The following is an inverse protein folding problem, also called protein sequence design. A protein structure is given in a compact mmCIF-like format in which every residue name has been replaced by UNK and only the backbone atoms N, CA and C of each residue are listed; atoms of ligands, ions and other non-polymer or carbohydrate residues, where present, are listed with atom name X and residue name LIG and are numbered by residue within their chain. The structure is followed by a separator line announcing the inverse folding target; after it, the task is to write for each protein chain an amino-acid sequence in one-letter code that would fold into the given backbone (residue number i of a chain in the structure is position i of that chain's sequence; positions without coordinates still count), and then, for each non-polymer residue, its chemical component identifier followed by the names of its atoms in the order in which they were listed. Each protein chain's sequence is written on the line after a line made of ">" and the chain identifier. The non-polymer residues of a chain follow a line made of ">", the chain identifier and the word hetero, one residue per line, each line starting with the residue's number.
data_IF_317509976288
#
_entry.id   IF_317509976288
#
_cell.length_a   1.000
_cell.length_b   1.000
_cell.length_c   1.000
_cell.angle_alpha   90.00
_cell.angle_beta   90.00
_cell.angle_gamma   90.00
#
_symmetry.space_group_name_H-M   'P 1'
#
loop_
_entity.id
_entity.type
_entity.pdbx_description
1 polymer ?
#
# COMPACT_ATOMS: atom_id res chain seq x y z
N UNK A 1 -13.10 8.44 21.29
CA UNK A 1 -12.14 9.59 20.51
C UNK A 1 -10.72 9.29 20.67
N UNK A 2 -9.94 9.01 19.87
CA UNK A 2 -8.81 8.45 20.09
C UNK A 2 -7.97 10.27 20.51
N UNK A 3 -6.94 10.27 21.33
CA UNK A 3 -6.12 11.99 21.89
C UNK A 3 -5.20 11.85 21.10
N UNK A 4 -5.38 11.48 19.63
CA UNK A 4 -4.14 11.62 19.06
C UNK A 4 -4.51 12.10 17.23
N UNK A 5 -5.97 11.98 16.76
CA UNK A 5 -5.78 12.86 16.09
C UNK A 5 -7.05 14.10 15.97
N UNK A 6 -6.45 15.37 16.19
CA UNK A 6 -7.69 16.58 16.28
C UNK A 6 -7.61 17.07 14.79
N UNK A 7 -8.74 16.89 14.03
CA UNK A 7 -8.68 17.14 12.86
C UNK A 7 -10.59 17.73 12.94
N UNK A 8 -10.57 18.34 11.96
CA UNK A 8 -12.24 18.52 11.30
C UNK A 8 -12.18 19.32 10.26
N UNK A 9 -13.36 18.58 9.44
CA UNK A 9 -13.74 18.64 8.00
C UNK A 9 -15.08 19.15 7.95
N UNK A 10 -15.09 20.10 6.98
CA UNK A 10 -16.37 21.26 6.75
C UNK A 10 -16.19 22.15 5.78
N UNK A 11 -17.30 22.59 5.28
CA UNK A 11 -17.51 23.28 4.26
C UNK A 11 -17.31 25.03 4.84
N UNK A 12 -16.94 25.91 4.75
CA UNK A 12 -16.42 26.88 5.56
C UNK A 12 -16.28 28.33 4.39
N UNK A 13 -17.22 29.28 4.36
CA UNK A 13 -16.90 30.35 3.94
C UNK A 13 -15.37 31.05 4.31
N UNK A 14 -14.87 32.04 3.41
CA UNK A 14 -13.70 32.61 3.45
C UNK A 14 -13.67 33.41 4.59
N UNK A 15 -14.82 33.81 5.03
CA UNK A 15 -14.81 34.84 6.60
C UNK A 15 -15.03 33.40 7.95
N UNK A 16 -15.47 32.53 7.73
CA UNK A 16 -14.92 31.93 8.67
C UNK A 16 -13.44 30.81 8.76
N UNK A 17 -12.78 30.89 7.50
CA UNK A 17 -11.51 30.16 7.34
C UNK A 17 -10.95 31.05 8.25
N UNK A 18 -11.08 32.39 7.85
CA UNK A 18 -10.22 33.95 8.16
C UNK A 18 -9.86 33.79 10.14
N UNK A 19 -11.43 33.23 10.69
CA UNK A 19 -11.78 33.01 11.66
C UNK A 19 -10.57 31.72 12.45
N UNK A 20 -11.52 30.57 11.97
CA UNK A 20 -10.12 29.01 11.95
C UNK A 20 -8.90 29.60 12.06
N UNK A 21 -8.18 29.91 11.15
CA UNK A 21 -6.70 30.03 11.10
C UNK A 21 -6.22 30.57 12.37
N UNK A 22 -6.80 31.45 12.66
CA UNK A 22 -6.35 32.19 13.86
C UNK A 22 -6.54 31.89 15.27
N UNK A 23 -7.61 30.60 15.55
CA UNK A 23 -8.00 30.25 16.45
C UNK A 23 -6.40 29.52 17.10
N UNK A 24 -5.90 29.62 18.29
CA UNK A 24 -4.86 29.59 18.96
C UNK A 24 -4.95 27.71 19.06
N UNK A 25 -6.09 26.92 18.83
CA UNK A 25 -6.10 25.75 18.68
C UNK A 25 -5.81 25.16 17.52
N UNK A 26 -5.50 25.70 16.18
CA UNK A 26 -5.75 25.19 14.64
C UNK A 26 -3.90 25.64 14.20
N UNK A 27 -3.49 24.83 14.23
CA UNK A 27 -1.84 24.33 14.04
C UNK A 27 -2.07 24.88 12.01
N UNK A 28 -2.64 24.22 11.58
CA UNK A 28 -3.20 25.06 10.04
C UNK A 28 -4.57 23.92 9.25
N UNK A 29 -4.67 24.82 8.37
CA UNK A 29 -5.78 24.31 7.05
C UNK A 29 -5.75 23.79 6.12
N UNK A 30 -5.76 23.05 5.33
CA UNK A 30 -5.38 22.29 4.25
C UNK A 30 -6.90 21.92 3.63
N UNK A 31 -6.85 22.08 1.97
CA UNK A 31 -7.96 22.62 1.05
C UNK A 31 -8.47 20.55 0.92
N UNK A 32 -9.35 19.80 1.11
CA UNK A 32 -9.62 18.62 0.73
C UNK A 32 -9.03 17.98 -0.34
N UNK A 33 -8.37 17.17 -0.76
CA UNK A 33 -7.97 16.43 -1.90
C UNK A 33 -8.83 15.18 -2.15
N UNK A 34 -8.83 15.00 -3.09
CA UNK A 34 -9.37 13.47 -4.14
C UNK A 34 -8.09 12.69 -3.75
N UNK A 35 -8.30 11.92 -3.63
CA UNK A 35 -7.44 10.39 -3.30
C UNK A 35 -7.59 9.25 -3.92
N UNK A 36 -7.15 8.71 -4.93
CA UNK A 36 -7.60 7.75 -6.09
C UNK A 36 -6.28 6.33 -5.77
N UNK A 37 -7.26 5.05 -6.05
CA UNK A 37 -6.39 3.98 -6.73
C UNK A 37 -5.76 3.95 -7.57
N UNK A 38 -4.48 3.91 -7.88
CA UNK A 38 -3.02 3.83 -8.68
C UNK A 38 -2.88 2.75 -9.68
N UNK A 39 -4.07 2.43 -10.50
CA UNK A 39 -4.52 1.25 -11.35
C UNK A 39 -4.13 2.25 -12.69
N UNK A 40 -3.37 1.26 -13.75
CA UNK A 40 -2.72 1.10 -15.26
C UNK A 40 -3.35 -0.24 -16.02
N UNK A 41 -3.84 -0.31 -17.23
CA UNK A 41 -4.16 -1.79 -17.59
C UNK A 41 -3.34 -2.64 -18.90
N UNK A 42 -3.28 -3.49 -18.54
CA UNK A 42 -2.59 -4.65 -20.27
C UNK A 42 -1.54 -5.48 -19.73
N UNK A 43 -1.88 -6.76 -19.61
CA UNK A 43 -1.34 -8.45 -19.73
C UNK A 43 -0.18 -8.77 -19.74
N UNK A 44 0.54 -9.87 -19.38
CA UNK A 44 0.16 -10.89 -19.08
C UNK A 44 0.31 -11.63 -17.83
N UNK A 45 0.85 -12.97 -17.88
CA UNK A 45 0.86 -13.79 -16.60
C UNK A 45 1.44 -13.54 -15.29
N UNK A 46 1.28 -13.64 -14.33
CA UNK A 46 1.85 -13.12 -12.96
C UNK A 46 3.41 -13.73 -12.73
N UNK A 47 4.33 -12.87 -13.20
CA UNK A 47 6.02 -13.13 -13.32
C UNK A 47 6.12 -12.38 -11.54
N UNK A 48 5.49 -12.16 -11.05
CA UNK A 48 5.96 -11.01 -9.78
C UNK A 48 6.62 -12.35 -8.73
N UNK A 49 6.11 -12.72 -8.38
CA UNK A 49 6.26 -14.13 -7.65
C UNK A 49 6.96 -14.58 -7.84
N UNK A 50 7.62 -15.33 -9.18
CA UNK A 50 8.67 -15.76 -9.61
C UNK A 50 9.91 -14.71 -9.57
N UNK A 51 9.66 -13.54 -9.63
CA UNK A 51 10.73 -12.60 -9.18
C UNK A 51 11.23 -12.04 -7.92
N UNK A 52 10.44 -12.24 -7.35
CA UNK A 52 10.94 -12.28 -6.07
C UNK A 52 11.84 -13.12 -4.71
N UNK A 53 11.77 -14.31 -5.14
CA UNK A 53 12.54 -15.28 -4.47
C UNK A 53 13.78 -15.93 -5.67
N UNK A 54 14.13 -15.52 -6.67
CA UNK A 54 15.21 -15.29 -7.92
C UNK A 54 15.81 -13.69 -7.39
N UNK A 55 17.44 -13.94 -7.83
CA UNK A 55 18.06 -13.10 -7.87
C UNK A 55 18.55 -11.96 -9.20
N UNK A 56 18.91 -13.29 -10.32
CA UNK A 56 19.25 -13.05 -11.44
C UNK A 56 18.05 -13.61 -12.47
N UNK A 57 17.90 -12.77 -13.97
CA UNK A 57 17.18 -13.68 -14.70
C UNK A 57 17.86 -14.75 -15.85
N UNK A 58 17.35 -15.31 -16.20
CA UNK A 58 15.62 -15.52 -16.63
C UNK A 58 14.75 -16.02 -15.25
N UNK A 59 13.37 -16.05 -15.46
CA UNK A 59 12.82 -16.82 -14.35
C UNK A 59 12.11 -17.46 -14.93
N UNK A 60 12.47 -18.35 -13.64
CA UNK A 60 12.37 -19.84 -13.56
C UNK A 60 11.42 -20.68 -13.54
N UNK A 61 9.65 -20.09 -13.30
CA UNK A 61 8.67 -20.09 -13.22
C UNK A 61 8.30 -20.69 -11.63
N UNK A 62 8.74 -20.83 -10.75
CA UNK A 62 8.73 -21.02 -9.45
C UNK A 62 8.48 -19.86 -8.31
N UNK A 63 8.43 -20.36 -7.38
CA UNK A 63 8.21 -19.23 -6.18
C UNK A 63 8.49 -20.77 -5.24
N UNK A 64 9.54 -20.11 -4.03
CA UNK A 64 9.33 -20.96 -3.24
C UNK A 64 8.96 -19.78 -1.96
N UNK A 65 8.22 -20.94 -0.94
CA UNK A 65 7.21 -20.35 0.00
C UNK A 65 8.27 -20.39 1.29
N UNK A 66 7.85 -19.36 2.29
CA UNK A 66 8.75 -19.04 3.50
C UNK A 66 7.38 -19.93 4.12
N UNK A 67 7.72 -20.89 5.01
CA UNK A 67 6.96 -21.51 5.90
C UNK A 67 5.77 -21.41 7.09
N UNK A 68 6.37 -19.77 7.43
CA UNK A 68 6.00 -18.72 8.55
C UNK A 68 4.35 -17.79 7.77
N UNK A 69 4.92 -17.90 6.59
CA UNK A 69 3.62 -17.38 5.80
C UNK A 69 3.19 -15.97 6.28
N UNK A 70 3.80 -15.57 6.88
CA UNK A 70 3.17 -14.29 7.62
C UNK A 70 2.16 -14.39 8.50
N UNK A 71 2.34 -15.66 9.18
CA UNK A 71 1.41 -16.03 10.48
C UNK A 71 1.53 -15.11 11.74
N UNK A 72 0.32 -14.95 11.91
CA UNK A 72 -0.01 -14.37 13.07
C UNK A 72 0.34 -11.97 12.85
N UNK A 73 0.41 -12.04 11.55
CA UNK A 73 0.69 -10.60 10.97
C UNK A 73 -0.65 -10.09 10.25
N UNK A 74 -1.74 -8.84 11.10
CA UNK A 74 -2.50 -8.13 10.89
C UNK A 74 -2.29 -7.44 9.48
N UNK A 75 -2.85 -7.54 8.29
CA UNK A 75 -2.81 -6.54 7.35
C UNK A 75 -3.60 -5.69 6.63
N UNK A 76 -3.82 -4.71 6.93
CA UNK A 76 -4.95 -3.61 6.57
C UNK A 76 -4.66 -3.04 5.40
N UNK A 77 -5.75 -3.23 4.41
CA UNK A 77 -5.69 -2.87 3.11
C UNK A 77 -6.84 -1.61 2.93
N UNK A 78 -6.34 -0.25 3.01
CA UNK A 78 -6.75 0.68 2.88
C UNK A 78 -7.24 1.39 1.14
N UNK A 79 -8.19 1.08 1.15
CA UNK A 79 -8.61 0.45 -0.06
C UNK A 79 -10.24 0.78 -0.69
N UNK A 80 -10.59 0.61 -1.60
CA UNK A 80 -12.01 0.06 -2.25
C UNK A 80 -12.58 -1.22 -1.82
N UNK A 81 -11.96 -1.66 -0.58
CA UNK A 81 -12.48 -2.77 -0.08
C UNK A 81 -12.13 -3.99 -0.26
N UNK A 82 -12.56 -5.54 -0.16
CA UNK A 82 -11.79 -6.84 -0.49
C UNK A 82 -13.28 -7.59 -0.48
N UNK A 83 -13.40 -8.10 -1.76
CA UNK A 83 -14.55 -9.11 -1.76
C UNK A 83 -14.11 -10.70 -0.76
N UNK A 84 -14.42 -10.91 -0.27
CA UNK A 84 -13.76 -11.87 1.68
C UNK A 84 -14.21 -12.60 1.04
N UNK A 85 -15.30 -13.53 0.35
CA UNK A 85 -15.60 -14.37 -0.33
C UNK A 85 -14.76 -15.04 -1.63
N UNK A 86 -13.85 -14.65 -1.62
CA UNK A 86 -13.12 -15.01 -3.16
C UNK A 86 -12.28 -16.32 -2.49
N UNK A 87 -12.28 -17.41 -3.42
CA UNK A 87 -11.41 -18.65 -2.79
C UNK A 87 -10.23 -18.87 -2.37
N UNK A 88 -9.41 -17.60 -3.02
CA UNK A 88 -7.86 -17.52 -3.21
C UNK A 88 -7.65 -17.26 -1.27
N UNK A 89 -8.50 -16.15 -0.72
CA UNK A 89 -8.69 -16.12 0.96
C UNK A 89 -8.56 -16.99 1.66
N UNK A 90 -9.31 -18.09 1.08
CA UNK A 90 -9.92 -19.41 2.22
C UNK A 90 -10.24 -18.58 3.74
N UNK A 91 -11.13 -17.79 3.58
CA UNK A 91 -11.80 -17.17 4.97
C UNK A 91 -10.50 -16.27 5.66
N UNK A 92 -9.16 -16.13 5.35
CA UNK A 92 -8.00 -15.28 5.90
C UNK A 92 -8.29 -13.58 5.94
N UNK A 93 -9.48 -13.23 4.67
CA UNK A 93 -9.71 -11.81 4.58
C UNK A 93 -11.48 -11.71 5.20
N UNK A 94 -11.19 -10.57 5.74
CA UNK A 94 -12.39 -9.68 6.94
C UNK A 94 -12.75 -8.62 6.39
N UNK A 95 -13.87 -7.84 6.79
CA UNK A 95 -14.20 -6.57 6.85
C UNK A 95 -14.00 -6.04 8.16
N UNK A 96 -13.10 -4.79 7.78
CA UNK A 96 -13.10 -3.52 9.12
C UNK A 96 -13.67 -2.93 9.16
N UNK A 97 -13.89 -1.76 8.15
CA UNK A 97 -14.52 -0.45 7.98
C UNK A 97 -15.15 0.07 7.02
N UNK A 98 -16.26 0.55 6.74
CA UNK A 98 -16.64 1.37 5.45
C UNK A 98 -16.49 2.75 5.56
N UNK A 99 -15.57 3.58 5.37
CA UNK A 99 -15.90 4.72 6.02
C UNK A 99 -16.37 6.01 4.37
N UNK A 100 -16.84 5.28 3.27
CA UNK A 100 -17.20 5.97 2.47
C UNK A 100 -19.00 5.27 2.55
N UNK A 101 -19.66 6.03 1.87
CA UNK A 101 -21.30 5.71 1.69
C UNK A 101 -21.16 4.76 0.77
N UNK A 102 -22.21 3.13 1.63
CA UNK A 102 -22.34 2.65 0.33
C UNK A 102 -21.94 1.57 1.56
N UNK A 103 -22.49 -0.11 0.71
CA UNK A 103 -22.13 -1.27 1.71
C UNK A 103 -20.78 -1.81 1.42
N UNK A 104 -20.59 -2.06 2.77
CA UNK A 104 -19.12 -3.12 3.00
C UNK A 104 -18.99 -3.81 1.83
N UNK A 105 -19.22 -3.87 0.38
CA UNK A 105 -18.27 -4.76 -0.57
C UNK A 105 -17.31 -3.80 -1.68
N UNK A 106 -16.33 -4.82 -2.06
CA UNK A 106 -15.78 -4.02 -2.88
C UNK A 106 -16.45 -4.16 -4.49
N UNK A 107 -17.09 -3.13 -4.42
CA UNK A 107 -17.34 -2.38 -6.11
C UNK A 107 -16.48 -2.23 -6.68
N UNK A 108 -15.30 -2.45 -6.85
CA UNK A 108 -14.15 -1.64 -8.13
C UNK A 108 -13.30 -2.57 -8.35
N UNK A 109 -13.03 -3.49 -7.34
CA UNK A 109 -11.85 -5.08 -7.65
C UNK A 109 -10.39 -4.26 -7.29
N UNK A 110 -10.20 -3.45 -7.42
CA UNK A 110 -8.57 -2.72 -6.68
C UNK A 110 -8.06 -3.25 -5.64
N UNK A 111 -8.88 -3.31 -4.19
CA UNK A 111 -8.77 -4.11 -3.47
C UNK A 111 -8.46 -5.28 -3.09
N UNK A 112 -9.37 -6.08 -3.16
CA UNK A 112 -9.54 -7.65 -3.60
C UNK A 112 -8.24 -8.10 -4.51
N UNK A 113 -7.65 -7.16 -5.47
CA UNK A 113 -6.46 -7.56 -6.02
C UNK A 113 -5.70 -7.58 -5.47
N UNK A 114 -5.36 -5.86 -4.63
CA UNK A 114 -4.42 -5.73 -4.00
C UNK A 114 -4.50 -6.92 -3.08
N UNK A 115 -5.20 -7.30 -2.25
CA UNK A 115 -5.34 -8.47 -1.04
C UNK A 115 -4.73 -9.61 -1.55
N UNK A 116 -5.18 -9.68 -2.83
CA UNK A 116 -4.96 -11.22 -3.37
C UNK A 116 -3.24 -11.42 -3.35
N UNK A 117 -2.67 -10.31 -3.69
CA UNK A 117 -0.88 -10.20 -4.09
C UNK A 117 -0.35 -10.12 -2.87
N UNK A 118 -1.13 -9.89 -1.66
CA UNK A 118 -0.26 -9.88 -0.17
C UNK A 118 -0.40 -11.41 0.05
N UNK A 119 -1.51 -12.11 0.31
CA UNK A 119 -2.41 -12.98 1.26
C UNK A 119 -3.46 -13.93 0.22
N UNK A 120 -3.33 -14.14 -0.59
CA UNK A 120 -4.09 -15.41 -1.80
C UNK A 120 -3.23 -16.42 -1.29
N UNK A 121 -3.88 -17.27 -1.58
CA UNK A 121 -3.26 -19.33 -1.53
C UNK A 121 -2.39 -19.04 -3.02
N UNK A 122 -2.79 -18.28 -3.96
CA UNK A 122 -2.33 -18.54 -5.24
C UNK A 122 -1.19 -17.64 -5.33
N UNK A 123 -1.84 -16.00 -5.37
CA UNK A 123 -0.95 -15.14 -5.89
C UNK A 123 -0.07 -14.74 -4.76
N UNK A 124 -0.37 -14.84 -3.53
CA UNK A 124 0.02 -14.29 -2.31
C UNK A 124 1.34 -14.60 -1.92
N UNK A 125 2.16 -13.82 -1.96
CA UNK A 125 3.40 -13.63 -0.81
C UNK A 125 3.27 -14.21 0.31
N UNK A 126 2.24 -13.89 0.89
CA UNK A 126 2.43 -14.27 3.17
C UNK A 126 1.01 -14.71 2.75
N UNK A 127 1.31 -16.16 2.38
CA UNK A 127 -0.31 -16.70 2.44
C UNK A 127 -1.00 -17.62 3.93
N UNK A 128 -0.27 -16.66 4.49
CA UNK A 128 -1.20 -17.15 6.11
C UNK A 128 -1.47 -15.97 7.01
N UNK A 129 -0.96 -14.44 6.66
CA UNK A 129 -1.31 -13.59 6.99
C UNK A 129 -2.98 -13.34 7.54
N UNK A 130 -3.67 -12.50 8.13
CA UNK A 130 -4.80 -12.12 8.35
C UNK A 130 -5.24 -10.75 7.66
N UNK A 131 -5.93 -10.63 6.67
CA UNK A 131 -6.29 -9.14 5.75
C UNK A 131 -7.79 -8.85 6.15
N UNK A 132 -7.36 -7.56 6.14
CA UNK A 132 -9.12 -6.63 6.99
C UNK A 132 -9.03 -5.56 5.58
N UNK A 133 -10.15 -5.52 5.30
CA UNK A 133 -10.62 -4.37 4.43
C UNK A 133 -10.83 -3.16 5.21
N UNK A 134 -10.71 -2.02 4.92
CA UNK A 134 -10.58 -0.92 5.06
C UNK A 134 -10.95 -0.09 4.23
N UNK A 135 -12.37 0.15 3.68
CA UNK A 135 -12.79 0.71 2.69
C UNK A 135 -12.76 2.38 2.97
N UNK A 136 -11.77 3.44 1.84
CA UNK A 136 -11.66 4.58 1.64
C UNK A 136 -11.97 5.21 0.75
N UNK A 137 -11.94 3.69 -0.43
CA UNK A 137 -12.34 4.55 -1.64
C UNK A 137 -13.65 3.76 -2.24
N UNK A 138 -14.34 4.69 -2.95
CA UNK A 138 -15.77 4.22 -3.43
C UNK A 138 -15.68 3.24 -4.88
N UNK A 139 -17.11 2.66 -5.18
CA UNK A 139 -17.13 1.78 -6.18
C UNK A 139 -15.84 2.10 -7.58
N UNK A 140 -15.51 3.52 -7.83
CA UNK A 140 -15.10 4.29 -8.94
C UNK A 140 -13.80 4.45 -8.60
N UNK A 141 -13.38 3.89 -7.33
CA UNK A 141 -12.14 4.12 -6.70
C UNK A 141 -11.22 5.29 -6.42
N UNK A 142 -12.30 6.21 -5.95
CA UNK A 142 -12.24 7.42 -5.60
C UNK A 142 -12.54 7.92 -4.15
N UNK A 143 -11.79 8.51 -3.48
CA UNK A 143 -12.19 9.02 -1.80
C UNK A 143 -11.49 10.42 -1.24
N UNK A 144 -11.45 10.94 -0.46
CA UNK A 144 -10.82 12.22 -0.14
C UNK A 144 -10.01 11.92 0.91
N UNK A 145 -9.46 12.98 1.52
CA UNK A 145 -8.05 12.84 2.61
C UNK A 145 -8.90 12.59 3.45
N UNK A 146 -10.02 13.07 4.23
CA UNK A 146 -10.82 12.40 4.73
C UNK A 146 -11.52 11.43 5.44
N UNK A 147 -11.53 10.97 4.25
CA UNK A 147 -11.65 9.42 4.07
C UNK A 147 -10.55 8.83 4.54
N UNK A 148 -9.88 9.39 4.13
CA UNK A 148 -8.00 8.53 4.03
C UNK A 148 -8.00 8.47 5.88
N UNK A 149 -7.94 9.34 6.35
CA UNK A 149 -7.40 9.62 7.85
C UNK A 149 -8.34 9.32 9.15
N UNK A 150 -10.14 9.09 8.67
CA UNK A 150 -10.56 8.46 8.94
C UNK A 150 -10.49 6.32 9.11
N UNK A 151 -9.88 6.35 7.80
CA UNK A 151 -9.32 4.99 7.60
C UNK A 151 -8.07 4.48 8.19
N UNK A 152 -7.25 5.70 8.54
CA UNK A 152 -5.94 5.41 9.41
C UNK A 152 -6.02 5.58 11.03
N UNK A 153 -7.38 6.42 11.12
CA UNK A 153 -7.56 6.18 12.73
C UNK A 153 -8.26 4.97 13.43
N UNK A 154 -9.26 4.60 12.13
CA UNK A 154 -9.90 2.93 12.31
C UNK A 154 -8.49 1.90 12.74
N UNK A 155 -7.58 1.80 12.18
CA UNK A 155 -6.64 0.80 11.69
C UNK A 155 -5.84 1.58 13.32
N UNK A 156 -5.13 2.27 13.21
CA UNK A 156 -4.37 2.81 14.93
C UNK A 156 -5.10 2.89 16.00
N UNK A 157 -6.85 2.60 16.05
CA UNK A 157 -7.13 2.29 17.16
C UNK A 157 -7.16 0.47 17.10
N UNK A 158 -7.67 -0.18 16.46
CA UNK A 158 -7.93 -1.79 16.31
C UNK A 158 -6.03 -2.41 16.80
N UNK A 159 -5.44 -1.43 16.40
CA UNK A 159 -3.78 -1.48 16.46
C UNK A 159 -3.80 -1.39 18.38
N UNK A 160 -3.96 -0.59 18.86
CA UNK A 160 -4.15 0.09 20.09
C UNK A 160 -4.58 -1.70 21.01
N UNK A 161 -5.95 -1.85 20.38
CA UNK A 161 -6.64 -2.36 21.36
C UNK A 161 -5.86 -4.27 21.46
N UNK A 162 -5.51 -4.69 20.39
CA UNK A 162 -4.81 -5.62 20.37
C UNK A 162 -3.06 -5.93 20.96
N UNK A 163 -3.17 -7.23 21.95
CA UNK A 163 -2.28 -7.39 22.42
C UNK A 163 -0.99 -8.09 21.25
N UNK A 164 -1.34 -8.30 19.76
CA UNK A 164 -0.31 -8.67 18.82
C UNK A 164 -0.55 -7.38 17.69
N UNK A 165 0.89 -6.97 18.13
CA UNK A 165 1.22 -5.44 17.59
C UNK A 165 1.98 -5.76 15.74
N UNK A 166 2.21 -7.10 15.66
CA UNK A 166 2.17 -7.19 14.07
C UNK A 166 1.55 -6.41 13.33
N UNK A 167 1.30 -5.51 13.10
CA UNK A 167 0.08 -4.46 12.00
C UNK A 167 0.78 -3.84 11.01
N UNK A 168 0.28 -4.22 9.51
CA UNK A 168 0.71 -3.58 8.34
C UNK A 168 -0.16 -2.77 7.61
N UNK A 169 0.05 -1.70 7.48
CA UNK A 169 -1.16 -1.45 6.12
C UNK A 169 -0.61 -1.07 5.26
N UNK A 170 -1.15 -1.43 4.01
CA UNK A 170 -0.53 -1.22 2.57
C UNK A 170 -1.77 -0.29 2.08
N UNK A 171 -1.44 0.97 1.77
CA UNK A 171 -2.02 2.17 1.06
C UNK A 171 -1.35 1.78 -1.08
N UNK A 172 -2.17 1.29 -1.82
CA UNK A 172 -2.09 1.22 -3.23
C UNK A 172 -3.36 2.99 -3.81
N UNK A 173 -2.92 3.47 -3.00
CA UNK A 173 -3.43 4.85 -3.55
C UNK A 173 -2.87 6.34 -3.31
N UNK A 174 -3.11 7.54 -3.69
CA UNK A 174 -2.76 8.44 -3.37
C UNK A 174 -3.12 9.86 -3.82
N UNK A 175 -2.35 10.80 -3.84
CA UNK A 175 -2.48 12.00 -4.26
C UNK A 175 -1.16 12.96 -4.29
N UNK A 176 -1.60 13.94 -4.90
CA UNK A 176 -0.65 15.40 -4.45
C UNK A 176 -0.04 15.34 -3.08
N UNK A 177 1.28 15.80 -2.90
CA UNK A 177 1.57 15.77 -1.52
C UNK A 177 0.52 16.71 -0.65
N UNK A 178 0.30 15.81 0.19
CA UNK A 178 -0.04 16.82 1.64
C UNK A 178 0.43 16.81 2.93
N UNK A 179 0.24 17.83 3.50
CA UNK A 179 0.75 17.77 4.75
C UNK A 179 0.38 17.37 5.99
N UNK A 180 -1.05 17.51 5.86
CA UNK A 180 -1.67 16.36 7.06
C UNK A 180 -1.63 14.82 6.39
N UNK A 181 -1.75 14.26 5.63
CA UNK A 181 -1.32 13.14 4.88
C UNK A 181 -0.52 12.64 5.98
N UNK A 182 0.81 12.82 5.59
CA UNK A 182 1.87 12.93 5.51
C UNK A 182 2.36 12.54 7.16
N UNK A 183 1.85 13.80 7.87
CA UNK A 183 1.81 14.21 9.28
C UNK A 183 1.55 12.79 10.06
N UNK A 184 0.00 12.66 9.66
CA UNK A 184 -1.06 11.22 10.34
C UNK A 184 -0.40 10.09 10.09
N UNK A 185 0.25 9.74 8.33
CA UNK A 185 1.44 8.62 8.16
C UNK A 185 1.85 8.82 9.14
N UNK A 186 2.78 9.40 9.60
CA UNK A 186 3.52 9.40 10.43
C UNK A 186 3.25 9.01 11.81
N UNK A 187 2.17 9.18 12.31
CA UNK A 187 2.46 8.88 13.63
C UNK A 187 1.22 7.86 13.76
N UNK A 188 1.31 7.41 12.56
CA UNK A 188 0.65 5.90 12.90
C UNK A 188 2.07 5.34 12.78
N UNK A 189 3.12 5.63 11.97
CA UNK A 189 4.14 4.77 11.92
C UNK A 189 5.04 4.42 13.16
N UNK A 190 4.81 5.97 13.94
CA UNK A 190 5.31 5.90 15.06
C UNK A 190 4.64 5.29 16.43
N UNK A 191 3.34 4.75 15.74
CA UNK A 191 2.71 3.77 16.71
C UNK A 191 3.39 2.51 16.60
N UNK A 192 3.88 2.06 15.92
CA UNK A 192 4.46 0.17 15.65
C UNK A 192 3.91 -0.06 14.12
N UNK A 193 2.98 0.48 13.97
CA UNK A 193 2.64 0.11 12.47
C UNK A 193 3.25 0.07 11.49
N UNK A 194 3.73 -0.56 10.88
CA UNK A 194 4.41 -0.54 9.30
C UNK A 194 3.58 -0.16 8.35
N UNK A 195 3.83 0.84 7.74
CA UNK A 195 3.51 1.66 6.35
C UNK A 195 4.09 1.53 5.03
N UNK A 196 3.14 0.49 3.76
CA UNK A 196 3.70 0.27 2.97
C UNK A 196 2.67 0.81 1.55
N UNK A 197 3.35 1.89 0.96
CA UNK A 197 2.31 2.47 -0.21
C UNK A 197 3.24 2.46 -1.57
N UNK A 198 2.58 2.84 -2.69
CA UNK A 198 2.48 2.43 -4.44
C UNK A 198 3.24 4.31 -3.82
N UNK A 199 4.16 4.04 -4.77
CA UNK A 199 5.10 5.47 -5.31
C UNK A 199 4.15 6.17 -6.39
N UNK A 200 3.39 6.03 -6.96
CA UNK A 200 2.24 6.97 -7.67
C UNK A 200 2.67 6.30 -9.27
N UNK A 201 1.96 6.60 -9.99
CA UNK A 201 1.93 6.07 -11.42
C UNK A 201 1.77 7.62 -12.83
N UNK A 202 2.94 8.00 -12.74
CA UNK A 202 3.38 9.42 -12.54
C UNK A 202 2.15 10.46 -13.08
N UNK A 203 2.71 11.19 -14.19
CA UNK A 203 1.61 12.60 -14.71
C UNK A 203 1.05 12.12 -15.26
N UNK A 204 -0.44 13.03 -16.18
CA UNK A 204 -1.29 12.36 -16.98
C UNK A 204 -0.97 12.14 -18.27
N UNK A 205 0.10 12.31 -18.27
CA UNK A 205 0.67 11.21 -19.49
C UNK A 205 1.20 10.00 -18.97
N UNK A 206 0.82 9.48 -17.88
CA UNK A 206 1.57 8.47 -17.55
C UNK A 206 3.15 8.07 -17.65
N UNK A 207 3.63 9.08 -17.12
CA UNK A 207 5.23 9.70 -17.07
C UNK A 207 5.81 9.39 -15.39
N UNK A 208 6.61 8.88 -14.96
CA UNK A 208 7.20 9.23 -13.80
C UNK A 208 7.46 10.36 -13.62
N UNK A 209 6.67 10.90 -12.27
CA UNK A 209 7.43 11.67 -11.43
C UNK A 209 8.23 11.58 -10.14
N UNK A 210 8.73 12.90 -9.45
CA UNK A 210 9.44 12.31 -8.10
C UNK A 210 8.06 12.35 -7.37
N UNK A 211 8.49 10.72 -6.89
CA UNK A 211 7.68 10.22 -5.20
C UNK A 211 7.65 11.43 -4.33
N UNK A 212 8.52 12.48 -3.92
CA UNK A 212 8.35 13.08 -3.07
C UNK A 212 7.49 14.20 -3.17
N UNK A 213 6.88 14.72 -4.14
CA UNK A 213 5.66 14.99 -4.55
C UNK A 213 4.00 14.88 -4.29
N UNK A 214 4.26 13.08 -3.82
CA UNK A 214 2.92 12.35 -3.67
C UNK A 214 2.49 12.02 -2.15
N UNK A 215 1.32 12.21 -1.74
CA UNK A 215 0.90 11.42 -0.33
C UNK A 215 0.19 10.21 -1.12
N UNK A 216 0.50 9.12 -0.08
CA UNK A 216 1.87 9.28 1.18
C UNK A 216 2.88 8.49 1.09
N UNK A 217 2.99 8.30 -0.22
CA UNK A 217 4.62 7.99 -0.64
C UNK A 217 5.98 8.88 0.05
N UNK A 218 5.60 10.32 0.13
CA UNK A 218 6.48 11.27 0.92
C UNK A 218 6.84 11.33 2.49
N UNK A 219 5.58 10.61 2.77
CA UNK A 219 5.39 10.79 4.20
C UNK A 219 6.95 10.06 4.96
N UNK A 220 7.29 10.45 5.92
CA UNK A 220 8.28 9.66 6.83
C UNK A 220 8.54 8.71 7.72
N UNK A 221 9.43 7.72 7.26
CA UNK A 221 9.10 6.30 7.47
C UNK A 221 8.37 5.13 6.73
N UNK A 222 7.56 5.76 5.97
CA UNK A 222 6.76 4.87 4.42
C UNK A 222 7.87 4.48 4.12
N UNK A 223 7.29 2.79 3.60
CA UNK A 223 7.81 1.75 3.02
C UNK A 223 6.99 2.09 1.26
N UNK A 224 7.57 3.00 0.56
CA UNK A 224 7.71 3.60 -0.59
C UNK A 224 8.31 2.35 -2.20
N UNK A 225 7.01 1.92 -2.77
CA UNK A 225 7.23 0.79 -3.44
C UNK A 225 7.17 1.39 -5.01
N UNK A 226 8.21 1.69 -5.84
CA UNK A 226 8.21 1.97 -7.09
C UNK A 226 7.86 0.28 -8.10
N UNK A 227 7.77 0.65 -9.32
CA UNK A 227 7.16 -0.56 -10.05
C UNK A 227 8.14 -0.95 -11.12
N UNK A 228 9.03 -1.83 -11.50
CA UNK A 228 9.26 -2.39 -12.55
C UNK A 228 8.53 -3.63 -13.55
N UNK A 229 9.35 -3.74 -14.74
CA UNK A 229 9.20 -4.56 -15.34
C UNK A 229 9.68 -6.31 -14.97
N UNK A 230 9.12 -7.22 -15.70
CA UNK A 230 9.70 -8.42 -15.85
C UNK A 230 11.38 -8.24 -16.38
N UNK A 231 11.91 -7.69 -17.38
CA UNK A 231 13.32 -7.26 -17.81
C UNK A 231 14.36 -6.45 -16.51
N UNK A 232 13.56 -6.27 -15.29
CA UNK A 232 13.92 -5.32 -14.25
C UNK A 232 14.10 -4.22 -14.97
N UNK A 233 13.41 -3.88 -15.98
CA UNK A 233 13.72 -2.14 -16.21
C UNK A 233 12.36 -1.69 -15.54
N UNK A 234 12.32 -0.42 -14.63
CA UNK A 234 11.71 0.93 -13.95
C UNK A 234 10.37 1.08 -15.31
N UNK A 235 9.44 0.61 -15.20
CA UNK A 235 7.89 0.72 -15.35
C UNK A 235 7.73 2.58 -15.77
N UNK A 236 7.41 2.39 -17.19
CA UNK A 236 7.59 4.21 -17.83
C UNK A 236 6.57 5.04 -16.87
N UNK A 237 5.82 4.64 -16.45
CA UNK A 237 4.75 5.43 -15.12
C UNK A 237 4.68 5.26 -13.83
N UNK A 238 5.94 4.57 -13.15
CA UNK A 238 6.34 4.40 -11.67
C UNK A 238 7.11 5.77 -11.63
N UNK A 239 6.59 6.41 -10.53
CA UNK A 239 7.50 7.56 -9.76
C UNK A 239 8.94 7.06 -9.16
N UNK A 240 9.43 7.97 -9.29
CA UNK A 240 10.45 7.57 -8.51
C UNK A 240 11.52 8.78 -7.74
N UNK A 241 13.00 8.59 -7.53
CA UNK A 241 13.63 9.93 -6.37
C UNK A 241 13.79 9.03 -5.16
N UNK A 242 14.32 10.06 -4.38
CA UNK A 242 14.77 10.02 -3.03
C UNK A 242 13.52 9.18 -2.41
N UNK A 243 12.67 9.73 -2.36
CA UNK A 243 11.20 9.01 -1.54
C UNK A 243 10.25 7.42 -1.74
N UNK A 244 11.32 7.12 -3.09
CA UNK A 244 11.26 5.58 -3.44
C UNK A 244 11.89 4.81 -2.14
N UNK A 245 11.51 3.66 -1.13
CA UNK A 245 12.57 2.70 -0.66
C UNK A 245 13.05 1.73 -1.40
N UNK A 246 12.16 0.85 -2.63
CA UNK A 246 12.75 0.32 -3.36
C UNK A 246 11.82 0.02 -4.72
N UNK A 247 12.35 -1.34 -5.44
CA UNK A 247 11.16 -1.50 -6.67
C UNK A 247 10.56 -2.36 -6.53
N UNK A 248 9.88 -2.52 -6.64
CA UNK A 248 9.05 -4.54 -6.99
C UNK A 248 8.02 -4.60 -8.34
N UNK A 249 8.21 -5.60 -9.01
CA UNK A 249 7.19 -6.28 -9.96
C UNK A 249 5.72 -4.93 -9.68
N UNK A 250 5.59 -4.77 -10.76
CA UNK A 250 4.43 -3.80 -11.31
C UNK A 250 4.13 -3.66 -11.98
N UNK A 251 4.39 -4.24 -13.21
CA UNK A 251 3.48 -4.05 -14.86
C UNK A 251 3.35 -5.78 -14.93
N UNK A 252 1.92 -5.29 -15.67
CA UNK A 252 1.44 -6.47 -15.86
C UNK A 252 1.52 -7.97 -15.14
N UNK A 253 1.29 -7.87 -14.06
CA UNK A 253 0.78 -8.38 -12.99
C UNK A 253 -0.27 -8.97 -12.55
N UNK A 254 -0.47 -10.50 -12.24
CA UNK A 254 -1.65 -11.16 -12.15
C UNK A 254 -2.35 -11.59 -10.70
N UNK A 255 -3.60 -10.87 -10.05
CA UNK A 255 -3.69 -11.57 -9.09
C UNK A 255 -5.75 -11.37 -9.00
N UNK A 256 -6.11 -11.90 -7.66
CA UNK A 256 -7.35 -12.25 -7.55
C UNK A 256 -8.26 -10.85 -8.14
N UNK A 257 -9.59 -10.86 -8.12
CA UNK A 257 -10.59 -9.66 -8.84
C UNK A 257 -11.78 -10.19 -8.53
N UNK A 258 -12.36 -9.12 -8.45
CA UNK A 258 -14.04 -9.42 -8.41
C UNK A 258 -15.03 -9.66 -9.70
N UNK A 259 -15.80 -10.58 -9.33
CA UNK A 259 -16.99 -10.84 -10.83
C UNK A 259 -17.12 -12.15 -10.40
N UNK A 260 -16.07 -12.82 -10.03
CA UNK A 260 -16.80 -14.46 -8.97
C UNK A 260 -15.70 -15.08 -8.02
N UNK A 261 -16.00 -15.97 -7.66
CA UNK A 261 -15.27 -16.57 -6.07
C UNK A 261 -14.04 -16.91 -6.56
N UNK A 262 -13.72 -17.21 -8.31
CA UNK A 262 -12.49 -17.57 -8.55
C UNK A 262 -12.35 -16.95 -9.63
N UNK A 263 -12.73 -15.36 -9.69
CA UNK A 263 -11.98 -14.14 -11.20
C UNK A 263 -10.97 -13.81 -10.48
N UNK A 264 -9.72 -13.52 -11.75
CA UNK A 264 -8.69 -12.86 -11.61
C UNK A 264 -8.40 -12.19 -13.02
N UNK A 265 -7.43 -11.06 -12.31
CA UNK A 265 -7.48 -10.12 -13.74
C UNK A 265 -5.87 -9.88 -13.96
N UNK A 266 -5.21 -9.08 -14.89
CA UNK A 266 -3.80 -8.35 -15.06
C UNK A 266 -3.55 -7.10 -14.98
N UNK A 267 -3.13 -6.66 -14.25
CA UNK A 267 -2.98 -4.94 -14.61
C UNK A 267 -1.50 -4.59 -14.25
N UNK A 268 -1.36 -2.97 -14.49
CA UNK A 268 -0.02 -2.43 -14.09
C UNK A 268 -0.16 -1.15 -13.42
N UNK A 269 0.70 -1.03 -12.02
CA UNK A 269 0.98 0.00 -11.02
C UNK A 269 1.67 -0.17 -10.35
N UNK A 270 2.12 0.94 -9.40
CA UNK A 270 2.87 0.76 -8.30
C UNK A 270 1.84 0.32 -7.10
N UNK A 271 0.64 0.49 -7.33
CA UNK A 271 -0.15 -0.29 -6.20
C UNK A 271 -0.05 -1.57 -6.26
N UNK A 272 0.52 -2.22 -7.09
CA UNK A 272 0.73 -3.94 -7.45
C UNK A 272 1.88 -4.34 -6.77
N UNK A 273 3.08 -3.45 -6.71
CA UNK A 273 4.36 -3.36 -5.98
C UNK A 273 4.34 -2.91 -4.77
N UNK A 274 3.36 -2.10 -4.14
CA UNK A 274 2.91 -1.73 -2.72
C UNK A 274 2.65 -3.46 -2.10
N UNK A 275 1.84 -3.98 -2.51
CA UNK A 275 1.30 -5.12 -1.67
C UNK A 275 2.20 -6.14 -2.29
N UNK A 276 3.60 -6.41 -3.13
CA UNK A 276 4.36 -7.22 -3.36
C UNK A 276 5.41 -6.89 -1.69
N UNK A 277 5.52 -5.63 -1.95
CA UNK A 277 6.27 -5.32 -0.64
C UNK A 277 5.90 -5.59 0.86
N UNK A 278 4.71 -5.48 1.13
CA UNK A 278 3.62 -5.24 2.11
C UNK A 278 3.92 -7.04 2.46
N UNK A 279 3.87 -7.81 1.82
CA UNK A 279 3.76 -9.04 1.45
C UNK A 279 5.38 -9.24 1.99
N UNK A 280 6.44 -9.30 1.66
CA UNK A 280 7.38 -9.58 2.07
C UNK A 280 7.45 -9.10 3.39
N UNK A 281 6.92 -7.77 4.12
CA UNK A 281 7.68 -7.16 5.12
C UNK A 281 6.41 -8.10 6.04
N UNK A 282 5.26 -8.80 5.61
CA UNK A 282 4.69 -9.47 6.54
C UNK A 282 5.76 -10.98 6.65
N UNK A 283 5.99 -11.06 5.55
CA UNK A 283 7.29 -12.61 5.78
C UNK A 283 8.46 -12.34 7.27
N UNK A 284 8.73 -11.12 7.49
CA UNK A 284 9.76 -10.69 7.64
C UNK A 284 9.54 -10.08 9.41
N UNK A 285 8.38 -10.19 9.54
CA UNK A 285 7.21 -10.08 10.39
C UNK A 285 7.22 -11.09 11.28
N UNK A 286 6.44 -12.27 10.20
CA UNK A 286 5.92 -13.24 10.78
C UNK A 286 7.28 -14.58 10.77
N UNK A 287 8.14 -14.16 10.42
CA UNK A 287 9.83 -14.80 10.90
C UNK A 287 10.28 -14.70 12.20
N UNK A 288 9.86 -13.49 12.48
CA UNK A 288 10.35 -12.41 13.78
C UNK A 288 10.00 -13.63 15.15
N UNK A 289 10.89 -13.40 15.98
CA UNK A 289 10.62 -14.25 17.35
C UNK A 289 10.11 -12.73 18.25
N UNK A 290 10.61 -11.48 17.57
CA UNK A 290 10.07 -10.64 18.73
C UNK A 290 9.18 -9.58 17.69
N UNK A 291 8.56 -8.71 17.95
CA UNK A 291 8.03 -7.43 16.98
C UNK A 291 8.88 -6.44 16.53
N UNK A 292 9.19 -6.79 15.60
CA UNK A 292 10.36 -5.48 14.87
C UNK A 292 9.33 -4.58 15.12
N UNK A 293 10.54 -3.22 15.07
CA UNK A 293 9.53 -1.92 14.91
C UNK A 293 9.46 -1.51 13.32
N UNK A 294 8.50 -0.65 11.96
CA UNK A 294 8.78 -0.13 11.36
C UNK A 294 10.01 0.35 10.88
N UNK A 295 10.91 0.84 11.31
CA UNK A 295 12.35 1.24 10.58
C UNK A 295 13.24 -0.17 10.71
N UNK A 296 13.39 -1.29 11.76
CA UNK A 296 14.06 -1.91 11.56
C UNK A 296 13.25 -3.18 10.09
N UNK A 297 12.12 -3.20 10.22
CA UNK A 297 11.43 -3.71 9.33
C UNK A 297 11.88 -3.63 7.61
N UNK A 298 12.23 -1.98 7.66
CA UNK A 298 12.49 -1.26 6.89
C UNK A 298 14.04 -1.41 6.18
N UNK A 299 14.61 -1.47 7.34
CA UNK A 299 16.12 -1.93 6.94
C UNK A 299 16.07 -3.48 6.41
N UNK A 300 15.75 -3.90 7.00
CA UNK A 300 15.52 -5.85 6.42
C UNK A 300 15.09 -5.97 5.08
N UNK A 301 14.13 -5.45 4.93
CA UNK A 301 13.93 -5.01 3.20
C UNK A 301 15.00 -4.43 2.28
N UNK A 302 15.38 -3.17 2.34
CA UNK A 302 16.54 -2.96 2.05
C UNK A 302 18.09 -3.83 1.84
N UNK A 303 17.94 -4.51 3.08
CA UNK A 303 19.41 -5.30 3.19
C UNK A 303 18.87 -6.66 2.48
N UNK A 304 17.93 -7.26 2.73
CA UNK A 304 17.50 -8.42 1.77
C UNK A 304 17.36 -8.49 0.12
N UNK A 305 17.16 -7.00 -0.17
CA UNK A 305 17.05 -6.57 -2.14
C UNK A 305 18.15 -6.88 -2.68
N UNK A 306 17.34 -7.34 -3.84
CA UNK A 306 19.23 -7.60 -4.92
C UNK A 306 19.43 -5.82 -5.35
N UNK A 307 20.86 -5.47 -5.26
CA UNK A 307 21.17 -4.40 -5.48
C UNK A 307 22.02 -4.36 -6.80
N UNK A 308 21.69 -3.65 -6.98
CA UNK A 308 22.53 -2.68 -8.70
C UNK A 308 21.92 -3.41 -10.10
N UNK A 309 20.46 -3.46 -10.06
CA UNK A 309 19.84 -4.18 -11.12
C UNK A 309 18.88 -3.87 -11.87
N UNK A 310 17.94 -3.18 -11.36
CA UNK A 310 16.79 -2.11 -12.13
C UNK A 310 17.69 -1.09 -13.10
N UNK A 311 17.03 -1.50 -14.11
CA UNK A 311 17.60 -1.01 -15.77
C UNK A 311 16.65 0.43 -15.42
N UNK A 312 16.89 2.10 -16.01
CA UNK A 312 16.82 2.92 -16.01
C UNK A 312 16.81 3.45 -15.34
N UNK A 313 16.75 3.44 -14.60
CA UNK A 313 16.50 4.55 -12.93
C UNK A 313 16.62 5.81 -13.18
N UNK A 314 16.04 6.64 -12.96
CA UNK A 314 16.30 8.34 -12.71
C UNK A 314 17.18 8.44 -11.54
N UNK A 315 18.04 9.57 -11.77
CA UNK A 315 19.01 10.32 -11.02
C UNK A 315 18.01 10.23 -9.17
N UNK A 316 18.98 9.67 -8.26
CA UNK A 316 18.56 9.99 -6.94
C UNK A 316 17.03 8.76 -6.53
N UNK A 317 16.99 8.06 -7.88
CA UNK A 317 16.71 6.73 -6.92
C UNK A 317 17.35 5.87 -6.36
N UNK A 318 16.80 4.49 -5.02
CA UNK A 318 17.86 3.24 -4.86
C UNK A 318 17.67 2.80 -6.20
N UNK A 319 18.47 1.92 -6.35
CA UNK A 319 18.67 0.90 -6.68
C UNK A 319 18.30 -0.73 -6.46
N UNK A 320 17.59 -0.98 -5.86
CA UNK A 320 17.42 -1.64 -4.67
C UNK A 320 16.16 -2.72 -5.65
N UNK A 321 15.97 -3.48 -5.89
CA UNK A 321 14.88 -4.64 -6.01
C UNK A 321 14.59 -5.59 -4.78
N UNK A 322 13.21 -5.24 -4.77
CA UNK A 322 12.81 -6.30 -3.80
C UNK A 322 12.74 -7.99 -3.87
N UNK A 323 13.06 -8.28 -2.65
CA UNK A 323 13.74 -9.86 -2.16
C UNK A 323 12.97 -10.24 -1.47
N UNK A 324 12.47 -11.73 -1.33
CA UNK A 324 11.91 -12.48 -0.45
C UNK A 324 13.03 -13.65 0.23
#
# INVERSE_FOLDING_TARGET
>A
ISNKFHFMVGNFSSGELSVIQKDPLVDYVEEEMTVKSFLVERNPPSWGLDRLDQRQLPLDKRYTHIDSGGAGVDVYIIDTGIYTEHEDFEGRAHWGTSVVNGSSSDGNGHGTFVAGIIGGKKYGVAKKVKLHAVKVLDSNGGGSTSSLIKGLQYVYEEHQKKENKRTIINMSLGSSYSRLVNDIVGEVIQAGIVVVAAAGNGNESGIGIDACGVSPASARGVITAGATRSDDQIAIFSNFGRCVTLFAPGQQVTSDFIGSSSANNSFSGTSFSSPYTAGVAALILGNSEEVLSPSEVQHRLVTLATKNIVKGLPFGSPDLLLYS
#
